data_IF_329851604270
#
_entry.id   IF_329851604270
#
_cell.length_a   1.000
_cell.length_b   1.000
_cell.length_c   1.000
_cell.angle_alpha   90.00
_cell.angle_beta   90.00
_cell.angle_gamma   90.00
#
_symmetry.space_group_name_H-M   'P 1'
#
loop_
_entity.id
_entity.type
_entity.pdbx_description
1 polymer ?
#
# COMPACT_ATOMS: atom_id res chain seq x y z
N UNK A 1 18.90 -27.32 -48.44
CA UNK A 1 20.08 -25.79 -49.39
C UNK A 1 18.86 -25.28 -50.33
N UNK A 2 18.27 -23.88 -50.20
CA UNK A 2 18.16 -23.66 -50.58
C UNK A 2 17.05 -22.22 -49.94
N UNK A 3 18.09 -20.63 -49.88
CA UNK A 3 17.28 -19.63 -49.32
C UNK A 3 16.77 -19.09 -50.45
N UNK A 4 15.72 -18.24 -49.52
CA UNK A 4 15.57 -17.17 -50.00
C UNK A 4 14.44 -16.00 -48.71
N UNK A 5 15.80 -15.34 -48.73
CA UNK A 5 15.44 -13.99 -47.71
C UNK A 5 14.87 -13.36 -48.51
N UNK A 6 13.65 -12.56 -48.04
CA UNK A 6 12.90 -11.73 -48.61
C UNK A 6 12.62 -10.57 -47.53
N UNK A 7 13.16 -9.94 -47.41
CA UNK A 7 12.74 -8.57 -46.43
C UNK A 7 11.85 -7.76 -46.60
N UNK A 8 10.22 -8.19 -46.20
CA UNK A 8 9.76 -6.84 -46.24
C UNK A 8 9.23 -6.10 -45.03
N UNK A 9 10.09 -5.58 -45.00
CA UNK A 9 9.84 -4.00 -43.83
C UNK A 9 8.48 -3.64 -43.60
N UNK A 10 7.34 -4.34 -42.47
CA UNK A 10 5.59 -3.80 -41.62
C UNK A 10 6.31 -2.75 -41.21
N UNK A 11 6.12 -1.21 -41.44
CA UNK A 11 6.45 0.00 -40.72
C UNK A 11 5.36 -0.43 -39.07
N UNK A 12 6.24 -0.18 -37.86
CA UNK A 12 5.22 0.10 -36.53
C UNK A 12 4.97 1.65 -36.67
N UNK A 13 3.64 1.76 -36.32
CA UNK A 13 2.86 2.91 -36.68
C UNK A 13 2.83 3.27 -34.65
N UNK A 14 3.73 4.44 -34.74
CA UNK A 14 3.52 5.09 -33.60
C UNK A 14 2.53 6.18 -33.63
N UNK A 15 1.11 5.39 -32.52
CA UNK A 15 0.17 6.94 -33.03
C UNK A 15 0.30 7.28 -31.40
N UNK A 16 0.73 8.86 -31.94
CA UNK A 16 0.20 9.39 -30.58
C UNK A 16 -0.63 9.87 -30.05
N UNK A 17 -1.03 9.21 -28.60
CA UNK A 17 -2.06 9.61 -27.34
C UNK A 17 -2.05 10.99 -27.16
N UNK A 18 -2.83 12.33 -27.33
CA UNK A 18 -2.77 13.50 -26.52
C UNK A 18 -2.56 13.84 -25.51
N UNK A 19 -1.39 13.50 -25.10
CA UNK A 19 -1.79 15.05 -23.54
C UNK A 19 -3.14 15.22 -22.82
N UNK A 20 -3.95 14.94 -22.19
CA UNK A 20 -5.08 15.40 -21.84
C UNK A 20 -4.24 16.05 -20.04
N UNK A 21 -4.60 17.44 -19.71
CA UNK A 21 -4.07 17.86 -18.89
C UNK A 21 -4.38 17.82 -17.83
N UNK A 22 -4.05 17.17 -16.65
CA UNK A 22 -4.69 17.56 -14.96
C UNK A 22 -4.25 18.99 -14.28
N UNK A 23 -6.12 18.78 -14.40
CA UNK A 23 -6.02 20.40 -13.78
C UNK A 23 -5.59 20.27 -12.26
N UNK A 24 -4.99 21.62 -12.09
CA UNK A 24 -4.68 21.98 -10.73
C UNK A 24 -5.69 21.54 -9.53
N UNK A 25 -4.51 20.48 -8.67
CA UNK A 25 -5.21 19.64 -7.59
C UNK A 25 -5.36 20.67 -6.64
N UNK A 26 -6.49 21.13 -5.81
CA UNK A 26 -6.51 22.16 -4.50
C UNK A 26 -5.44 21.34 -3.76
N UNK A 27 -5.14 22.54 -3.41
CA UNK A 27 -3.71 21.91 -1.84
C UNK A 27 -4.74 21.60 -0.78
N UNK A 28 -4.51 20.76 -0.28
CA UNK A 28 -5.00 19.85 0.20
C UNK A 28 -4.44 20.38 1.57
N UNK A 29 -5.46 21.69 2.79
CA UNK A 29 -5.06 21.80 3.51
C UNK A 29 -5.06 20.86 4.72
N UNK A 30 -3.67 20.71 5.17
CA UNK A 30 -3.64 19.92 6.46
C UNK A 30 -4.26 20.75 7.26
N UNK A 31 -5.21 19.90 7.93
CA UNK A 31 -6.08 20.69 8.77
C UNK A 31 -5.37 20.12 10.37
N UNK A 32 -4.97 21.22 10.87
CA UNK A 32 -4.40 20.37 12.33
C UNK A 32 -5.10 20.30 13.14
N UNK A 33 -4.29 18.91 13.58
CA UNK A 33 -5.13 18.20 14.36
C UNK A 33 -6.06 18.57 15.89
N UNK A 34 -7.38 19.12 16.32
CA UNK A 34 -7.92 19.23 16.81
C UNK A 34 -8.53 18.10 18.02
N UNK A 35 -7.29 17.04 18.64
CA UNK A 35 -7.44 15.94 19.19
C UNK A 35 -8.25 15.41 20.08
N UNK A 36 -9.72 15.97 20.24
CA UNK A 36 -11.15 15.21 20.98
C UNK A 36 -12.01 15.39 19.99
N UNK A 37 -12.35 16.13 19.10
CA UNK A 37 -13.91 15.95 18.32
C UNK A 37 -13.44 14.94 17.80
N UNK A 38 -12.75 14.55 17.03
CA UNK A 38 -12.95 13.66 15.95
C UNK A 38 -12.80 12.13 16.19
N UNK A 39 -12.36 11.59 17.40
CA UNK A 39 -11.85 10.64 17.80
C UNK A 39 -13.51 9.31 17.90
N UNK A 40 -14.88 9.86 18.09
CA UNK A 40 -16.03 9.64 17.95
C UNK A 40 -16.89 9.27 16.32
N UNK A 41 -15.25 9.66 15.36
CA UNK A 41 -16.36 9.78 14.09
C UNK A 41 -15.87 8.72 13.58
N UNK A 42 -17.06 7.60 12.96
CA UNK A 42 -16.87 6.67 12.08
C UNK A 42 -16.38 6.53 10.98
N UNK A 43 -15.21 5.76 10.95
CA UNK A 43 -15.14 5.81 9.41
C UNK A 43 -15.22 4.01 8.97
N UNK A 44 -15.29 3.82 7.52
CA UNK A 44 -15.58 2.58 7.20
C UNK A 44 -14.11 2.58 6.33
N UNK A 45 -13.86 1.72 6.00
CA UNK A 45 -12.34 0.86 5.53
C UNK A 45 -12.87 -0.51 5.03
N UNK A 46 -12.58 -0.57 3.43
CA UNK A 46 -12.64 -1.74 3.00
C UNK A 46 -11.54 -2.70 2.96
N UNK A 47 -11.80 -3.96 3.37
CA UNK A 47 -10.27 -4.60 3.55
C UNK A 47 -10.26 -5.73 2.48
N UNK A 48 -9.70 -5.99 1.51
CA UNK A 48 -9.33 -7.26 0.66
C UNK A 48 -8.54 -8.33 0.96
N UNK A 49 -9.59 -9.01 1.38
CA UNK A 49 -9.38 -10.26 2.05
C UNK A 49 -8.06 -11.29 1.06
N UNK A 50 -6.84 -11.68 1.48
CA UNK A 50 -6.31 -12.53 0.63
C UNK A 50 -6.54 -13.83 0.25
N UNK A 51 -6.98 -13.95 -1.09
CA UNK A 51 -6.85 -15.36 -1.42
C UNK A 51 -7.59 -15.32 -2.64
N UNK A 52 -7.97 -16.73 -3.57
CA UNK A 52 -8.24 -17.06 -4.89
C UNK A 52 -9.76 -16.48 -5.17
N UNK A 53 -10.20 -16.32 -4.21
CA UNK A 53 -11.74 -15.73 -4.06
C UNK A 53 -12.50 -14.47 -3.37
N UNK A 54 -11.18 -13.34 -4.13
CA UNK A 54 -10.94 -12.03 -3.32
C UNK A 54 -12.43 -11.66 -2.97
N UNK A 55 -12.53 -11.80 -1.66
CA UNK A 55 -14.12 -11.01 -1.18
C UNK A 55 -13.55 -9.90 -0.58
N UNK A 56 -14.10 -8.44 -0.63
CA UNK A 56 -13.93 -7.43 0.03
C UNK A 56 -14.80 -7.51 1.20
N UNK A 57 -14.22 -6.95 2.11
CA UNK A 57 -15.35 -6.87 3.28
C UNK A 57 -14.90 -5.27 3.76
N UNK A 58 -16.23 -4.73 3.98
CA UNK A 58 -15.96 -2.96 5.03
C UNK A 58 -16.56 -3.31 6.08
N UNK A 59 -15.47 -2.82 6.93
CA UNK A 59 -15.51 -2.74 8.24
C UNK A 59 -15.69 -1.44 9.05
N UNK A 60 -16.44 -0.44 9.57
CA UNK A 60 -16.93 0.46 10.12
C UNK A 60 -16.45 0.61 11.61
N UNK A 61 -15.81 1.27 11.85
CA UNK A 61 -14.83 1.79 13.12
C UNK A 61 -14.73 3.44 13.45
N UNK A 62 -14.79 3.23 14.89
CA UNK A 62 -14.18 4.95 15.01
C UNK A 62 -13.05 5.15 14.78
N UNK A 63 -12.83 6.71 14.69
CA UNK A 63 -11.58 7.02 14.48
C UNK A 63 -10.23 6.55 16.08
N UNK A 64 -10.87 6.89 16.87
CA UNK A 64 -10.15 5.90 17.76
C UNK A 64 -9.81 4.94 17.82
N UNK A 65 -11.02 3.68 17.86
CA UNK A 65 -10.53 2.26 17.41
C UNK A 65 -9.59 2.10 16.13
N UNK A 66 -9.51 2.72 15.03
CA UNK A 66 -8.51 2.55 13.89
C UNK A 66 -7.23 3.15 14.10
N UNK A 67 -7.01 3.93 15.50
CA UNK A 67 -6.13 4.47 15.38
C UNK A 67 -4.86 3.17 16.39
N UNK A 68 -6.04 3.03 17.28
CA UNK A 68 -5.40 1.51 18.18
C UNK A 68 -5.01 0.92 17.30
N UNK A 69 -6.07 -0.21 16.10
CA UNK A 69 -5.53 -0.91 15.14
C UNK A 69 -4.11 -0.11 14.51
N UNK A 70 -3.90 0.66 14.26
CA UNK A 70 -2.31 1.13 13.76
C UNK A 70 -0.99 0.50 14.78
N UNK A 71 -1.83 1.57 16.12
CA UNK A 71 -0.57 1.27 16.99
C UNK A 71 -0.44 -0.22 17.19
N UNK A 72 -1.14 -0.95 17.41
CA UNK A 72 -1.13 -2.22 17.76
C UNK A 72 -0.45 -3.15 16.79
N UNK A 73 -0.51 -2.94 15.58
CA UNK A 73 -0.11 -3.50 13.94
C UNK A 73 1.44 -2.87 14.37
N UNK A 74 1.67 -1.60 14.52
CA UNK A 74 3.12 -1.61 14.43
C UNK A 74 3.85 -1.81 15.53
N UNK A 75 3.43 -1.82 17.00
CA UNK A 75 4.05 -2.72 17.86
C UNK A 75 4.61 -4.14 17.40
N UNK A 76 3.44 -4.71 16.95
CA UNK A 76 3.79 -5.88 16.54
C UNK A 76 5.13 -5.99 15.55
N UNK A 77 4.54 -5.42 14.89
CA UNK A 77 6.03 -4.98 13.52
C UNK A 77 7.14 -5.05 14.58
N UNK A 78 7.36 -4.08 15.27
CA UNK A 78 8.75 -4.01 15.76
C UNK A 78 8.88 -5.10 16.53
N UNK A 79 7.86 -5.93 17.72
CA UNK A 79 8.64 -6.87 17.90
C UNK A 79 9.02 -7.75 17.37
N UNK A 80 8.68 -8.55 16.22
CA UNK A 80 8.96 -8.91 15.30
C UNK A 80 10.30 -8.77 14.73
N UNK A 81 10.54 -7.73 14.50
CA UNK A 81 12.19 -7.47 14.04
C UNK A 81 13.23 -7.67 15.41
N UNK A 82 13.21 -7.40 16.57
CA UNK A 82 13.57 -7.17 17.57
C UNK A 82 13.71 -8.70 17.92
N UNK A 83 12.90 -9.58 17.85
CA UNK A 83 13.03 -11.39 18.07
C UNK A 83 13.92 -11.44 16.84
N UNK A 84 13.75 -11.25 15.74
CA UNK A 84 14.21 -12.09 14.70
C UNK A 84 16.03 -10.85 14.30
N UNK A 85 16.23 -10.32 15.32
CA UNK A 85 17.37 -9.87 15.30
C UNK A 85 18.84 -10.53 15.73
N UNK A 86 19.28 -11.33 14.84
CA UNK A 86 20.29 -12.10 15.01
C UNK A 86 21.82 -10.93 15.52
N UNK A 87 22.37 -11.12 16.33
CA UNK A 87 23.44 -10.77 17.18
C UNK A 87 24.78 -10.81 16.00
N UNK A 88 25.51 -10.19 16.36
CA UNK A 88 26.80 -10.53 15.30
C UNK A 88 27.41 -11.92 15.48
N UNK A 89 28.07 -12.56 16.80
CA UNK A 89 28.16 -13.88 17.06
C UNK A 89 26.71 -14.92 16.70
N UNK A 90 25.86 -14.73 15.66
CA UNK A 90 24.88 -15.29 15.46
C UNK A 90 24.45 -16.61 16.79
N UNK A 91 23.52 -15.83 18.11
CA UNK A 91 23.69 -16.43 19.01
C UNK A 91 22.04 -15.72 18.52
N UNK A 92 20.80 -16.36 19.23
CA UNK A 92 19.67 -15.54 19.64
C UNK A 92 19.77 -14.39 20.91
N UNK A 93 19.37 -13.21 20.30
CA UNK A 93 19.56 -12.29 21.33
C UNK A 93 18.01 -11.80 22.02
N UNK A 94 18.44 -12.13 23.51
CA UNK A 94 17.19 -11.48 24.00
C UNK A 94 15.96 -13.20 24.46
N UNK A 95 15.81 -13.84 24.98
CA UNK A 95 15.01 -14.26 25.32
C UNK A 95 15.11 -14.03 26.89
N UNK A 96 14.04 -13.73 27.39
CA UNK A 96 13.61 -13.60 29.10
C UNK A 96 12.17 -14.76 28.85
#
# INVERSE_FOLDING_TARGET
MKQIFAVASLAILLGSAPVMAQAKTPEKKQSAKTANADDSKIRCREIQQTGSLVRSTKVCKTLAEWRQINEQGNRAARAILENNQICPDQTVCGGS
#
